data_IF_776924092856
#
_entry.id   IF_776924092856
#
_cell.length_a   1.000
_cell.length_b   1.000
_cell.length_c   1.000
_cell.angle_alpha   90.00
_cell.angle_beta   90.00
_cell.angle_gamma   90.00
#
_symmetry.space_group_name_H-M   'P 1'
#
loop_
_entity.id
_entity.type
_entity.pdbx_description
1 polymer ?
#
# COMPACT_ATOMS: atom_id res chain seq x y z
N UNK A 1 -0.39 23.21 21.69
CA UNK A 1 1.09 22.98 20.70
C UNK A 1 0.92 21.05 20.96
N UNK A 2 1.26 21.14 19.63
CA UNK A 2 1.58 19.32 19.19
C UNK A 2 3.08 19.11 19.32
N UNK A 3 3.13 18.32 20.68
CA UNK A 3 4.57 18.25 20.54
C UNK A 3 5.25 17.42 19.67
N UNK A 4 6.78 17.86 18.64
CA UNK A 4 7.00 17.47 17.09
C UNK A 4 7.21 15.98 17.79
N UNK A 5 6.22 15.19 16.84
CA UNK A 5 6.68 14.26 16.53
C UNK A 5 7.91 13.85 16.10
N UNK A 6 8.85 13.27 17.23
CA UNK A 6 10.60 13.18 16.76
C UNK A 6 10.37 12.46 15.65
N UNK A 7 10.72 13.29 14.43
CA UNK A 7 11.00 12.93 12.88
C UNK A 7 11.82 11.10 13.07
N UNK A 8 11.16 10.28 12.59
CA UNK A 8 12.14 8.74 12.52
C UNK A 8 12.69 8.01 11.26
N UNK A 9 13.97 8.23 11.03
CA UNK A 9 13.85 7.76 9.78
C UNK A 9 13.90 8.53 8.73
N UNK A 10 14.36 9.71 9.04
CA UNK A 10 14.20 10.95 7.74
C UNK A 10 15.51 10.64 6.67
N UNK A 11 15.54 11.20 5.64
CA UNK A 11 16.43 10.91 4.62
C UNK A 11 17.95 11.22 5.12
N UNK A 12 18.10 12.21 5.69
CA UNK A 12 19.31 13.01 6.20
C UNK A 12 19.80 11.48 7.73
N UNK A 13 19.07 10.88 8.25
CA UNK A 13 18.92 9.96 9.49
C UNK A 13 19.44 8.81 8.70
N UNK A 14 19.03 8.64 7.94
CA UNK A 14 18.80 6.88 6.72
C UNK A 14 20.21 7.31 5.74
N UNK A 15 20.90 8.19 5.51
CA UNK A 15 21.49 8.08 4.29
C UNK A 15 20.91 7.71 2.89
N UNK A 16 19.60 7.52 3.13
CA UNK A 16 18.90 7.05 1.77
C UNK A 16 19.19 7.44 0.59
N UNK A 17 19.85 6.62 -0.53
CA UNK A 17 20.01 6.64 -2.00
C UNK A 17 19.83 5.98 -2.58
N UNK A 18 19.02 6.16 -4.01
CA UNK A 18 19.26 5.09 -4.99
C UNK A 18 20.65 5.07 -5.70
N UNK A 19 21.20 3.75 -6.09
CA UNK A 19 21.93 3.60 -6.93
C UNK A 19 21.60 3.07 -7.90
N UNK A 20 22.24 2.58 -9.26
CA UNK A 20 21.79 1.98 -10.35
C UNK A 20 21.37 0.60 -10.22
N UNK A 21 21.93 -0.23 -9.36
CA UNK A 21 21.54 -1.62 -9.04
C UNK A 21 20.77 -1.68 -7.29
N UNK A 22 20.76 -0.84 -6.57
CA UNK A 22 20.40 -1.30 -4.75
C UNK A 22 20.07 0.50 -4.46
N UNK A 23 19.93 0.01 -3.10
CA UNK A 23 19.37 1.10 -2.31
C UNK A 23 20.39 1.10 -1.38
N UNK A 24 21.10 2.13 -1.25
CA UNK A 24 21.79 2.72 0.56
C UNK A 24 21.18 2.59 1.26
N UNK A 25 21.07 2.27 2.34
CA UNK A 25 20.22 2.74 3.63
C UNK A 25 21.45 2.85 4.69
N UNK A 26 21.72 2.83 5.67
CA UNK A 26 22.32 3.30 7.15
C UNK A 26 23.67 2.97 6.66
N UNK A 27 24.32 3.51 5.91
CA UNK A 27 26.00 2.57 5.44
C UNK A 27 25.91 1.78 4.81
N UNK A 28 24.75 0.12 4.81
CA UNK A 28 24.75 -0.48 4.00
C UNK A 28 24.40 -0.27 2.66
N UNK A 29 24.45 -1.29 1.84
CA UNK A 29 23.92 -1.64 0.44
C UNK A 29 23.09 -2.60 0.51
N UNK A 30 21.99 -2.34 -0.39
CA UNK A 30 20.67 -3.38 -0.54
C UNK A 30 20.44 -3.81 -2.14
N UNK A 31 20.54 -4.80 -2.91
CA UNK A 31 20.55 -5.08 -3.97
C UNK A 31 18.92 -5.07 -4.36
N UNK A 32 18.78 -4.92 -5.64
CA UNK A 32 16.94 -4.95 -5.65
C UNK A 32 16.38 -5.89 -5.90
N UNK A 33 17.22 -7.39 -5.91
CA UNK A 33 17.11 -8.67 -6.29
C UNK A 33 16.50 -9.39 -4.72
N UNK A 34 17.07 -8.22 -3.57
CA UNK A 34 16.73 -8.77 -1.99
C UNK A 34 15.29 -7.97 -2.24
N UNK A 35 14.97 -7.40 -2.17
CA UNK A 35 12.94 -6.65 -2.40
C UNK A 35 12.30 -7.70 -2.40
N UNK A 36 11.34 -7.99 -1.79
CA UNK A 36 10.14 -8.61 -2.07
C UNK A 36 9.17 -7.62 -2.05
N UNK A 37 9.04 -6.73 -1.33
CA UNK A 37 7.96 -6.13 -0.79
C UNK A 37 7.75 -4.66 -0.75
N UNK A 38 7.59 -3.96 -1.46
CA UNK A 38 6.91 -1.97 -1.09
C UNK A 38 5.79 -1.30 -0.85
N UNK A 39 6.00 -0.37 0.08
CA UNK A 39 4.70 -0.08 0.48
C UNK A 39 5.19 1.33 1.00
N UNK A 40 3.63 2.59 -0.09
CA UNK A 40 4.06 3.78 0.15
C UNK A 40 2.70 4.53 0.52
N UNK A 41 3.17 4.99 1.78
CA UNK A 41 2.15 6.14 2.12
C UNK A 41 1.99 7.49 2.16
N UNK A 42 1.34 8.45 1.63
CA UNK A 42 1.15 9.71 1.11
C UNK A 42 0.11 10.16 1.55
N UNK A 43 0.61 11.63 2.06
CA UNK A 43 -0.98 12.42 2.42
C UNK A 43 -0.40 14.11 1.97
N UNK A 44 -1.45 14.80 1.66
CA UNK A 44 -1.63 15.84 1.46
C UNK A 44 -2.56 16.33 2.80
N UNK A 45 -1.66 17.34 3.43
CA UNK A 45 -2.82 18.46 4.74
C UNK A 45 -3.07 19.31 4.29
N UNK A 46 -4.19 19.85 3.92
CA UNK A 46 -4.88 21.04 3.25
C UNK A 46 -5.57 22.56 4.81
N UNK A 47 -4.53 22.84 4.92
CA UNK A 47 -4.63 23.97 6.17
C UNK A 47 -5.13 25.41 5.51
N UNK A 48 -6.54 25.50 5.85
CA UNK A 48 -7.75 26.71 5.33
C UNK A 48 -7.33 27.53 6.64
N UNK A 49 -7.15 28.65 5.53
CA UNK A 49 -6.37 29.66 6.57
C UNK A 49 -7.44 31.06 5.68
N UNK A 50 -8.76 31.53 7.26
CA UNK A 50 -9.85 32.38 6.77
C UNK A 50 -9.14 33.73 5.96
N UNK A 51 -9.42 34.08 4.89
CA UNK A 51 -9.14 35.75 4.50
C UNK A 51 -7.62 35.24 4.05
N UNK A 52 -6.72 34.17 3.89
CA UNK A 52 -5.53 34.44 3.45
C UNK A 52 -5.35 33.18 2.07
N UNK A 53 -6.16 32.07 2.23
CA UNK A 53 -6.12 30.58 1.36
C UNK A 53 -5.76 29.87 1.86
N UNK A 54 -5.57 28.34 1.12
CA UNK A 54 -4.72 27.21 1.44
C UNK A 54 -3.72 26.84 1.52
N UNK A 55 -2.65 26.40 2.52
CA UNK A 55 -1.59 25.65 2.30
C UNK A 55 -1.78 24.43 2.79
N UNK A 56 -0.45 23.61 2.09
CA UNK A 56 -0.64 22.66 1.88
C UNK A 56 0.82 21.42 2.64
N UNK A 57 1.04 21.00 3.27
CA UNK A 57 1.88 20.00 3.96
C UNK A 57 1.50 18.62 3.58
N UNK A 58 2.84 18.19 2.72
CA UNK A 58 3.04 17.18 2.23
C UNK A 58 3.90 15.85 2.81
N UNK A 59 3.50 14.85 3.24
CA UNK A 59 3.77 13.81 3.80
C UNK A 59 4.42 12.20 3.22
N UNK A 60 5.34 11.64 3.24
CA UNK A 60 5.45 10.71 2.48
C UNK A 60 6.24 9.41 3.22
N UNK A 61 5.91 8.08 3.34
CA UNK A 61 6.60 7.18 4.49
C UNK A 61 6.62 5.85 3.19
N UNK A 62 7.85 5.65 2.80
CA UNK A 62 8.16 4.38 2.23
C UNK A 62 8.85 3.27 3.08
N UNK A 63 7.82 2.25 2.96
CA UNK A 63 8.77 1.12 3.46
C UNK A 63 9.35 -0.43 2.53
N UNK A 64 9.99 -0.86 2.46
CA UNK A 64 10.78 -2.20 1.34
C UNK A 64 11.24 -2.74 2.35
N UNK A 65 10.69 -4.35 1.95
CA UNK A 65 11.09 -5.25 2.74
C UNK A 65 11.75 -6.02 2.09
N UNK A 66 13.12 -6.35 2.81
CA UNK A 66 13.82 -7.50 1.85
C UNK A 66 13.61 -9.23 2.13
N UNK A 67 14.42 -9.74 1.62
CA UNK A 67 13.88 -11.37 1.76
C UNK A 67 14.72 -11.68 2.94
N UNK A 68 15.29 -11.17 3.61
CA UNK A 68 15.94 -11.86 5.35
C UNK A 68 14.62 -10.99 6.10
N UNK A 69 13.69 -10.58 5.94
CA UNK A 69 12.81 -9.92 6.83
C UNK A 69 13.25 -8.77 7.44
N UNK A 70 13.75 -7.94 7.06
CA UNK A 70 14.73 -6.40 7.18
C UNK A 70 13.71 -5.37 6.81
N UNK A 71 13.25 -4.44 7.14
CA UNK A 71 12.35 -3.20 6.77
C UNK A 71 13.08 -1.82 6.49
N UNK A 72 13.46 -1.62 5.60
CA UNK A 72 14.26 -0.12 5.18
C UNK A 72 12.89 1.05 5.15
N UNK A 73 13.00 1.82 6.13
CA UNK A 73 11.36 2.84 5.86
C UNK A 73 12.38 4.23 6.23
N UNK A 74 11.64 4.99 5.26
CA UNK A 74 12.16 6.08 5.11
C UNK A 74 10.60 7.18 5.50
N UNK A 75 11.16 7.84 6.06
CA UNK A 75 9.80 9.13 6.74
C UNK A 75 10.13 10.65 6.17
N UNK A 76 9.11 11.17 5.80
CA UNK A 76 9.32 12.82 5.38
C UNK A 76 7.99 13.21 5.62
N UNK A 77 8.38 14.88 6.15
CA UNK A 77 6.72 15.29 6.28
C UNK A 77 7.49 16.83 6.21
N UNK A 78 6.69 17.51 5.52
CA UNK A 78 7.15 19.01 4.74
C UNK A 78 6.31 19.70 6.08
N UNK A 79 6.90 20.79 6.97
CA UNK A 79 6.40 21.86 7.85
C UNK A 79 6.26 22.74 7.11
N UNK A 80 5.29 23.55 7.86
CA UNK A 80 4.90 25.47 7.38
C UNK A 80 6.13 25.93 6.97
N UNK A 81 7.69 25.92 7.25
CA UNK A 81 8.44 26.69 7.45
C UNK A 81 9.64 26.29 6.38
N UNK A 82 9.56 25.47 5.36
CA UNK A 82 10.28 24.80 4.56
C UNK A 82 9.98 23.99 3.18
N UNK A 83 9.82 25.10 2.39
CA UNK A 83 9.66 24.41 0.71
C UNK A 83 11.05 23.34 0.34
N UNK A 84 11.87 23.68 0.93
CA UNK A 84 12.70 22.60 0.72
C UNK A 84 12.19 21.35 1.24
N UNK A 85 11.59 20.97 1.85
CA UNK A 85 11.03 19.57 2.41
C UNK A 85 10.22 18.63 1.21
N UNK A 86 9.24 19.84 0.20
CA UNK A 86 8.06 18.92 -0.74
C UNK A 86 8.86 18.39 -1.78
N UNK A 87 10.31 19.36 -1.78
CA UNK A 87 11.21 18.26 -3.33
C UNK A 87 11.54 17.16 -2.77
N UNK A 88 12.08 16.97 -1.17
CA UNK A 88 12.33 15.97 -0.80
C UNK A 88 11.46 14.72 -0.53
N UNK A 89 10.46 14.98 -0.16
CA UNK A 89 9.13 14.26 -0.55
C UNK A 89 8.66 13.87 -1.82
N UNK A 90 9.42 14.45 -3.06
CA UNK A 90 8.41 14.36 -4.68
C UNK A 90 9.67 13.19 -4.55
N UNK A 91 11.29 13.29 -4.68
CA UNK A 91 12.31 12.72 -4.55
C UNK A 91 11.92 11.13 -3.81
N UNK A 92 11.82 11.26 -2.85
CA UNK A 92 11.54 9.77 -2.53
C UNK A 92 10.02 9.24 -3.23
N UNK A 93 9.26 10.08 -3.65
CA UNK A 93 7.94 9.58 -4.61
C UNK A 93 8.64 8.60 -5.72
N UNK A 94 9.67 9.42 -6.33
CA UNK A 94 10.06 9.30 -7.71
C UNK A 94 11.20 8.08 -7.50
N UNK A 95 12.25 7.84 -5.88
CA UNK A 95 12.84 6.93 -5.69
C UNK A 95 11.34 5.52 -5.68
N UNK A 96 10.40 5.65 -4.79
CA UNK A 96 10.06 4.42 -4.81
C UNK A 96 9.27 4.02 -6.10
N UNK A 97 9.06 4.77 -6.95
CA UNK A 97 8.63 4.61 -8.54
C UNK A 97 9.91 3.86 -8.96
N UNK A 98 10.86 4.27 -9.28
CA UNK A 98 11.68 3.22 -9.39
C UNK A 98 11.91 2.10 -8.88
N UNK A 99 12.48 2.01 -7.30
CA UNK A 99 11.91 0.73 -6.91
C UNK A 99 11.31 -0.10 -7.14
N UNK A 100 9.83 -0.17 -6.97
CA UNK A 100 8.84 -0.45 -7.56
C UNK A 100 9.33 -1.12 -9.37
N UNK A 101 9.36 -0.17 -10.42
CA UNK A 101 9.49 -0.84 -11.54
C UNK A 101 10.78 -1.81 -12.07
N UNK A 102 11.87 -1.46 -11.07
CA UNK A 102 13.38 -2.54 -10.75
C UNK A 102 12.84 -4.12 -10.00
N UNK A 103 12.26 -3.69 -9.31
CA UNK A 103 11.75 -4.87 -8.36
C UNK A 103 10.76 -5.60 -8.92
N UNK A 104 9.64 -5.41 -9.87
CA UNK A 104 8.59 -5.82 -9.99
C UNK A 104 8.28 -7.08 -10.75
N UNK A 105 9.64 -7.67 -11.52
CA UNK A 105 10.13 -9.15 -11.28
C UNK A 105 9.75 -10.43 -9.82
N UNK A 106 10.65 -9.49 -9.43
CA UNK A 106 10.54 -10.50 -7.93
C UNK A 106 9.46 -10.55 -7.11
N UNK A 107 8.87 -9.26 -6.84
CA UNK A 107 7.81 -8.71 -6.30
C UNK A 107 6.30 -9.71 -6.70
N UNK A 108 5.79 -9.81 -8.37
CA UNK A 108 5.26 -10.81 -8.63
C UNK A 108 5.52 -12.45 -8.41
N UNK A 109 6.59 -12.91 -8.86
CA UNK A 109 6.89 -14.02 -9.00
C UNK A 109 6.74 -14.96 -7.53
N UNK A 110 6.66 -13.59 -6.50
CA UNK A 110 5.95 -14.15 -4.78
C UNK A 110 4.95 -14.63 -5.25
N UNK A 111 3.88 -13.36 -5.45
CA UNK A 111 2.52 -13.80 -5.99
C UNK A 111 2.32 -14.81 -6.74
N UNK A 112 2.56 -15.23 -7.83
CA UNK A 112 2.41 -16.16 -9.21
C UNK A 112 2.51 -17.80 -8.95
N UNK A 113 3.94 -17.79 -7.44
CA UNK A 113 4.82 -18.96 -7.40
C UNK A 113 3.58 -19.77 -6.39
N UNK A 114 3.06 -19.02 -5.44
CA UNK A 114 1.91 -19.06 -4.44
C UNK A 114 0.44 -19.19 -4.98
N UNK A 115 0.30 -19.13 -6.36
CA UNK A 115 -0.75 -19.38 -7.17
C UNK A 115 -0.53 -20.63 -7.64
N UNK A 116 0.80 -21.16 -8.14
CA UNK A 116 0.83 -22.42 -8.81
C UNK A 116 0.98 -23.37 -7.57
N UNK A 117 1.75 -22.79 -6.76
CA UNK A 117 1.82 -24.52 -5.79
C UNK A 117 0.47 -24.30 -4.84
N UNK A 118 -0.38 -23.66 -4.39
CA UNK A 118 -1.25 -23.56 -3.47
C UNK A 118 -3.18 -23.55 -4.24
N UNK A 119 -2.43 -23.02 -5.14
CA UNK A 119 -3.99 -22.63 -5.88
C UNK A 119 -4.30 -21.30 -5.48
N UNK A 120 -3.85 -20.37 -4.51
CA UNK A 120 -4.10 -18.98 -4.20
C UNK A 120 -3.05 -17.95 -3.93
N UNK A 121 -3.16 -16.98 -4.38
CA UNK A 121 -2.27 -16.07 -3.61
C UNK A 121 -2.92 -15.43 -2.07
N UNK A 122 -1.87 -15.26 -1.14
CA UNK A 122 -2.50 -14.18 0.01
C UNK A 122 -1.57 -13.00 -0.34
N UNK A 123 -2.43 -12.31 -0.04
CA UNK A 123 -2.62 -10.59 0.77
C UNK A 123 -3.30 -10.13 1.00
N UNK A 124 -2.33 -8.84 2.26
CA UNK A 124 -2.94 -8.42 3.19
C UNK A 124 -4.16 -9.00 4.54
N UNK A 125 -3.63 -9.92 4.49
CA UNK A 125 -4.52 -11.10 5.35
C UNK A 125 -5.64 -11.84 4.60
N UNK A 126 -5.81 -11.32 3.29
CA UNK A 126 -6.68 -12.42 2.27
C UNK A 126 -5.88 -13.03 1.29
N UNK A 127 -6.57 -14.57 1.31
CA UNK A 127 -6.81 -15.41 0.45
C UNK A 127 -7.57 -15.11 -0.76
N UNK A 128 -6.97 -15.21 -2.16
CA UNK A 128 -7.66 -14.82 -3.44
C UNK A 128 -7.49 -15.67 -4.47
N UNK A 129 -8.45 -16.67 -4.60
CA UNK A 129 -8.59 -17.72 -5.68
C UNK A 129 -8.98 -18.24 -6.82
N UNK A 130 -7.90 -17.79 -7.63
CA UNK A 130 -8.15 -17.28 -9.32
C UNK A 130 -9.29 -18.85 -9.73
N UNK A 131 -8.94 -20.06 -9.51
CA UNK A 131 -9.86 -20.82 -10.27
C UNK A 131 -10.96 -20.95 -9.76
N UNK A 132 -11.48 -20.69 -8.50
CA UNK A 132 -12.61 -20.47 -8.12
C UNK A 132 -13.54 -19.11 -7.78
N UNK A 133 -12.70 -17.85 -8.09
CA UNK A 133 -13.14 -16.90 -8.05
C UNK A 133 -13.84 -16.03 -6.73
N UNK A 134 -13.47 -16.60 -6.03
CA UNK A 134 -13.52 -16.27 -4.57
C UNK A 134 -12.50 -15.56 -3.87
N UNK A 135 -12.69 -14.88 -2.69
CA UNK A 135 -11.85 -14.09 -1.94
C UNK A 135 -11.72 -14.54 -0.48
N UNK A 136 -11.25 -15.15 0.39
CA UNK A 136 -11.18 -15.70 1.76
C UNK A 136 -10.69 -14.61 2.90
N UNK A 137 -11.12 -14.07 3.93
CA UNK A 137 -10.49 -13.47 4.76
C UNK A 137 -10.37 -14.41 6.09
N UNK A 138 -8.86 -14.03 5.68
CA UNK A 138 -8.25 -15.29 7.03
C UNK A 138 -8.77 -14.93 7.81
N UNK A 139 -8.56 -13.61 8.76
CA UNK A 139 -9.29 -13.36 10.09
C UNK A 139 -10.36 -13.71 10.62
N UNK A 140 -11.53 -13.40 9.87
CA UNK A 140 -12.58 -13.91 10.03
C UNK A 140 -12.71 -15.24 9.73
N UNK A 141 -12.27 -16.04 8.52
CA UNK A 141 -12.76 -16.93 7.98
C UNK A 141 -13.57 -16.99 6.88
N UNK A 142 -13.89 -16.02 6.68
CA UNK A 142 -15.46 -15.87 5.74
C UNK A 142 -15.08 -15.89 4.52
N UNK A 143 -15.44 -16.79 3.32
CA UNK A 143 -15.33 -16.73 1.75
C UNK A 143 -16.48 -15.83 1.21
N UNK A 144 -16.16 -14.99 0.28
CA UNK A 144 -16.71 -14.67 -0.53
C UNK A 144 -16.67 -14.67 -2.00
N UNK A 145 -17.68 -15.07 -2.94
CA UNK A 145 -17.79 -15.53 -4.12
C UNK A 145 -17.72 -14.04 -4.99
N UNK A 146 -17.23 -14.01 -5.88
CA UNK A 146 -17.01 -12.77 -6.37
C UNK A 146 -17.98 -11.86 -7.23
N UNK A 147 -19.18 -13.10 -7.43
CA UNK A 147 -20.49 -12.95 -8.32
C UNK A 147 -21.26 -12.07 -7.06
N UNK A 148 -20.91 -12.57 -6.34
CA UNK A 148 -21.91 -11.61 -4.97
C UNK A 148 -21.54 -10.77 -3.71
N UNK A 149 -20.06 -10.19 -4.49
CA UNK A 149 -19.53 -8.92 -3.83
C UNK A 149 -19.60 -7.89 -4.51
N UNK A 150 -19.13 -6.65 -4.17
CA UNK A 150 -19.08 -5.43 -5.31
C UNK A 150 -17.55 -5.31 -4.63
N UNK A 151 -16.50 -5.18 -4.91
CA UNK A 151 -15.30 -3.96 -4.71
C UNK A 151 -14.92 -2.75 -4.89
N UNK A 152 -15.25 -2.15 -4.06
CA UNK A 152 -15.70 -0.76 -4.14
C UNK A 152 -13.56 0.00 -3.45
N UNK A 153 -13.21 -0.13 -4.62
CA UNK A 153 -11.78 0.72 -4.22
C UNK A 153 -12.27 2.10 -4.02
N UNK A 154 -10.86 2.31 -2.69
CA UNK A 154 -11.13 3.75 -1.97
C UNK A 154 -8.99 3.54 -2.42
N UNK A 155 -8.61 5.04 -2.08
CA UNK A 155 -7.26 5.75 -2.04
C UNK A 155 -6.34 4.79 -1.76
N UNK A 156 -6.41 3.66 -0.26
CA UNK A 156 -5.72 2.69 0.28
C UNK A 156 -6.01 1.62 0.77
N UNK A 157 -7.15 1.37 -0.04
CA UNK A 157 -7.94 0.18 0.42
C UNK A 157 -9.20 -0.75 -0.60
N UNK A 158 -9.63 -1.64 -0.53
CA UNK A 158 -10.75 -2.07 -1.66
C UNK A 158 -11.56 -2.87 -0.37
N UNK A 159 -12.87 -1.77 -0.25
CA UNK A 159 -14.34 -2.34 0.71
C UNK A 159 -14.86 -3.54 -0.19
N UNK A 160 -14.83 -4.69 0.50
CA UNK A 160 -16.08 -5.59 0.32
C UNK A 160 -17.29 -5.84 0.80
N UNK A 161 -18.10 -5.37 -0.30
CA UNK A 161 -19.67 -5.27 -0.03
C UNK A 161 -20.83 -6.01 -0.77
N UNK A 162 -21.49 -7.04 0.29
CA UNK A 162 -21.87 -7.98 -0.15
C UNK A 162 -23.28 -7.43 -1.26
N UNK A 163 -23.68 -8.26 -2.31
CA UNK A 163 -24.75 -7.24 -3.12
C UNK A 163 -25.96 -7.38 -2.32
N UNK A 164 -26.34 -8.88 -2.03
CA UNK A 164 -27.82 -8.96 -1.47
C UNK A 164 -27.43 -9.18 -0.02
N UNK A 165 -27.56 -8.27 0.81
CA UNK A 165 -27.85 -7.85 2.25
C UNK A 165 -29.23 -7.63 2.33
N UNK A 166 -29.68 -8.81 3.01
CA UNK A 166 -31.23 -8.64 3.59
C UNK A 166 -31.30 -7.54 4.48
N UNK A 167 -32.26 -6.67 4.60
CA UNK A 167 -32.73 -5.36 5.29
C UNK A 167 -32.75 -5.24 6.73
N UNK A 168 -32.66 -6.61 7.44
CA UNK A 168 -32.08 -6.99 8.61
C UNK A 168 -30.94 -6.90 9.06
N UNK A 169 -29.89 -7.73 7.96
CA UNK A 169 -28.57 -7.48 8.00
C UNK A 169 -27.92 -5.93 8.07
N UNK A 170 -28.58 -5.52 7.00
CA UNK A 170 -28.15 -4.11 6.53
C UNK A 170 -27.86 -2.98 8.20
N UNK A 171 -29.23 -3.03 8.78
CA UNK A 171 -29.61 -2.32 10.22
C UNK A 171 -28.34 -2.99 11.20
N UNK A 172 -28.06 -4.32 11.59
CA UNK A 172 -27.07 -4.98 12.35
C UNK A 172 -25.54 -4.59 11.62
N UNK A 173 -25.26 -4.19 10.34
CA UNK A 173 -24.00 -4.07 9.61
C UNK A 173 -23.96 -2.53 10.14
N UNK A 174 -24.75 -2.00 9.94
CA UNK A 174 -24.95 -0.68 10.60
C UNK A 174 -24.50 0.26 12.18
N UNK A 175 -25.48 -0.62 13.02
CA UNK A 175 -24.50 -0.65 14.20
C UNK A 175 -23.62 -1.40 14.94
N UNK A 176 -23.26 -2.54 14.57
CA UNK A 176 -22.58 -3.43 14.49
C UNK A 176 -21.20 -3.84 13.87
N UNK A 177 -20.87 -3.91 12.50
CA UNK A 177 -20.16 -4.39 11.83
C UNK A 177 -19.68 -3.45 10.89
N UNK A 178 -18.35 -2.58 10.47
CA UNK A 178 -17.30 -2.27 9.49
C UNK A 178 -17.39 -3.10 8.22
N UNK A 179 -18.08 -2.67 7.57
CA UNK A 179 -17.63 -3.27 6.47
C UNK A 179 -16.46 -3.96 6.26
N UNK A 180 -15.51 -5.41 5.99
CA UNK A 180 -14.78 -6.05 5.63
C UNK A 180 -13.63 -5.24 4.37
N UNK A 181 -12.72 -5.00 4.68
CA UNK A 181 -11.53 -3.95 3.66
C UNK A 181 -9.96 -4.86 3.59
N UNK A 182 -9.86 -4.63 2.37
CA UNK A 182 -8.75 -5.30 1.44
C UNK A 182 -7.35 -3.45 2.22
N UNK A 183 -6.50 -3.79 2.56
CA UNK A 183 -5.50 -3.05 2.77
C UNK A 183 -4.70 -2.78 1.32
N UNK A 184 -4.79 -1.60 0.44
CA UNK A 184 -3.77 -2.37 -0.59
C UNK A 184 -2.22 -0.99 -0.66
N UNK A 185 -1.97 -0.68 0.24
CA UNK A 185 -0.54 -0.47 0.39
C UNK A 185 0.48 -0.64 0.07
N UNK A 186 0.71 -1.70 0.29
CA UNK A 186 1.60 -3.15 0.27
C UNK A 186 1.55 -3.55 -1.36
N UNK A 187 2.78 -3.46 -2.41
CA UNK A 187 2.47 -3.68 -3.66
C UNK A 187 1.45 -3.67 -4.37
N UNK A 188 1.19 -2.19 -4.51
CA UNK A 188 -0.48 -2.25 -4.79
C UNK A 188 -0.17 -1.79 -6.59
N UNK A 189 0.61 -2.07 -7.01
CA UNK A 189 1.25 -1.46 -8.73
C UNK A 189 0.62 -3.04 -9.15
N UNK A 190 1.51 -4.51 -8.15
CA UNK A 190 1.37 -5.90 -8.72
C UNK A 190 -0.21 -6.05 -8.04
N UNK A 191 -0.28 -5.79 -6.98
CA UNK A 191 -1.58 -6.62 -6.57
C UNK A 191 -2.99 -6.08 -7.84
N UNK A 192 -2.66 -5.06 -8.08
CA UNK A 192 -3.94 -4.42 -8.96
C UNK A 192 -3.49 -5.56 -9.99
N UNK A 193 -2.79 -5.19 -10.97
CA UNK A 193 -2.33 -6.42 -12.03
C UNK A 193 -2.81 -7.94 -11.92
N UNK A 194 -2.69 -8.49 -10.52
CA UNK A 194 -3.01 -9.38 -10.03
C UNK A 194 -4.41 -9.90 -10.16
N UNK A 195 -4.88 -8.76 -10.02
CA UNK A 195 -6.65 -8.59 -9.52
C UNK A 195 -7.06 -8.28 -11.09
N UNK A 196 -6.63 -7.76 -12.24
CA UNK A 196 -6.80 -7.31 -13.21
C UNK A 196 -6.43 -8.68 -14.19
N UNK A 197 -5.75 -9.50 -14.25
CA UNK A 197 -4.95 -10.70 -14.82
C UNK A 197 -5.84 -12.15 -14.02
N UNK A 198 -6.34 -12.07 -12.86
CA UNK A 198 -7.04 -13.42 -12.69
C UNK A 198 -8.15 -13.14 -12.44
N UNK A 199 -8.98 -11.74 -11.90
CA UNK A 199 -9.87 -11.84 -11.78
C UNK A 199 -11.14 -10.43 -12.82
N UNK A 200 -10.22 -10.00 -13.71
CA UNK A 200 -10.77 -9.17 -14.70
C UNK A 200 -11.27 -7.99 -13.76
N UNK A 201 -10.71 -7.72 -12.88
CA UNK A 201 -11.03 -6.39 -12.00
C UNK A 201 -10.27 -5.31 -12.53
N UNK A 202 -10.96 -4.33 -12.88
CA UNK A 202 -10.49 -2.96 -13.24
C UNK A 202 -11.67 -1.81 -12.52
N UNK A 203 -10.76 -0.66 -12.38
CA UNK A 203 -11.19 0.48 -11.60
C UNK A 203 -10.71 1.58 -13.07
N UNK A 204 -11.52 2.34 -12.95
CA UNK A 204 -11.09 3.45 -13.80
C UNK A 204 -10.39 4.32 -12.85
N UNK A 205 -9.40 5.26 -13.30
CA UNK A 205 -8.86 6.13 -12.30
C UNK A 205 -9.20 7.41 -12.56
#
# INVERSE_FOLDING_TARGET
MVAPLRKKNTIEQTGFKLTENGINYRKNFYDFNEVIEVAMLSSVLEHKIIMVGSEYDYSISIVITLKSGEKLQVTEQSTWFSDSRTSIVQSISSSFSIISKKTWNARIQKYMKQVNDKGFFEYNEWCFYPSQKNIKNIKTNKVYELGSVNLLRHSRCILVKEKNISFISKLIQFFIRKDPLIITITDTDVFFKLLHHYFNLNWQR
#
